data_IF_255115841348
#
_entry.id   IF_255115841348
#
_cell.length_a   1.000
_cell.length_b   1.000
_cell.length_c   1.000
_cell.angle_alpha   90.00
_cell.angle_beta   90.00
_cell.angle_gamma   90.00
#
_symmetry.space_group_name_H-M   'P 1'
#
loop_
_entity.id
_entity.type
_entity.pdbx_description
1 polymer ?
#
# COMPACT_ATOMS: atom_id res chain seq x y z
N UNK A 1 10.85 -49.25 -2.79
CA UNK A 1 9.38 -48.39 -4.17
C UNK A 1 9.05 -46.98 -2.78
N UNK A 2 8.42 -47.61 -1.60
CA UNK A 2 7.69 -46.12 -0.75
C UNK A 2 8.81 -45.32 -0.38
N UNK A 3 9.90 -45.86 -0.40
CA UNK A 3 11.30 -44.76 -0.05
C UNK A 3 11.45 -43.68 -1.21
N UNK A 4 11.54 -43.88 -2.01
CA UNK A 4 11.57 -43.32 -3.63
C UNK A 4 10.50 -41.98 -3.77
N UNK A 5 9.53 -42.45 -3.86
CA UNK A 5 8.07 -42.32 -3.64
C UNK A 5 8.38 -40.58 -2.34
N UNK A 6 8.65 -41.03 -1.28
CA UNK A 6 8.84 -40.09 -0.38
C UNK A 6 10.05 -39.08 -0.65
N UNK A 7 11.09 -39.77 -0.98
CA UNK A 7 11.95 -38.42 -1.55
C UNK A 7 11.56 -37.75 -2.39
N UNK A 8 10.94 -38.19 -3.54
CA UNK A 8 10.21 -37.10 -4.55
C UNK A 8 9.02 -36.33 -4.13
N UNK A 9 8.14 -36.33 -3.20
CA UNK A 9 7.97 -35.71 -2.30
C UNK A 9 8.35 -34.43 -1.22
N UNK A 10 9.67 -34.98 -0.95
CA UNK A 10 10.36 -34.09 -0.04
C UNK A 10 10.96 -33.19 -1.25
N UNK A 11 11.42 -33.56 -2.12
CA UNK A 11 11.94 -32.96 -3.32
C UNK A 11 10.67 -31.62 -4.05
N UNK A 12 9.58 -31.75 -4.02
CA UNK A 12 8.63 -31.05 -4.82
C UNK A 12 8.29 -30.17 -3.31
N UNK A 13 8.23 -30.54 -2.30
CA UNK A 13 7.57 -29.29 -1.12
C UNK A 13 8.79 -28.77 -1.01
N UNK A 14 10.12 -28.80 -1.06
CA UNK A 14 11.74 -27.87 -1.09
C UNK A 14 11.39 -26.98 -2.25
N UNK A 15 11.20 -27.42 -3.43
CA UNK A 15 10.99 -26.54 -4.41
C UNK A 15 9.44 -25.27 -4.42
N UNK A 16 8.40 -26.06 -3.86
CA UNK A 16 7.35 -24.94 -3.56
C UNK A 16 7.64 -24.23 -2.63
N UNK A 17 8.28 -24.30 -1.64
CA UNK A 17 8.84 -23.25 -0.81
C UNK A 17 10.41 -22.44 -1.13
N UNK A 18 10.73 -22.56 -1.91
CA UNK A 18 11.65 -21.71 -2.50
C UNK A 18 11.17 -20.63 -3.46
N UNK A 19 10.24 -21.36 -4.44
CA UNK A 19 9.25 -20.85 -5.29
C UNK A 19 8.84 -19.69 -4.28
N UNK A 20 7.64 -20.04 -3.13
CA UNK A 20 7.35 -18.70 -2.48
C UNK A 20 8.47 -17.88 -2.02
N UNK A 21 9.38 -18.20 -1.57
CA UNK A 21 10.24 -17.28 -0.82
C UNK A 21 11.25 -16.09 -1.93
N UNK A 22 11.45 -17.08 -3.59
CA UNK A 22 11.69 -16.04 -4.78
C UNK A 22 10.36 -14.95 -4.87
N UNK A 23 9.06 -15.49 -5.26
CA UNK A 23 8.37 -14.26 -5.17
C UNK A 23 7.98 -13.61 -3.93
N UNK A 24 8.26 -13.74 -3.17
CA UNK A 24 8.27 -12.51 -2.02
C UNK A 24 9.61 -11.93 -1.63
N UNK A 25 10.21 -12.43 -2.41
CA UNK A 25 11.47 -11.42 -2.97
C UNK A 25 11.14 -10.76 -4.11
N UNK A 26 11.21 -10.94 -5.29
CA UNK A 26 10.52 -10.72 -6.45
C UNK A 26 9.80 -9.17 -6.35
N UNK A 27 8.79 -9.71 -5.07
CA UNK A 27 7.31 -9.15 -5.18
C UNK A 27 7.86 -7.43 -4.16
N UNK A 28 9.18 -7.86 -3.36
CA UNK A 28 9.64 -6.58 -2.37
C UNK A 28 10.66 -5.80 -3.12
N UNK A 29 11.40 -6.40 -4.41
CA UNK A 29 12.58 -6.02 -4.90
C UNK A 29 11.50 -4.86 -6.04
N UNK A 30 10.38 -5.47 -6.91
CA UNK A 30 9.25 -4.47 -8.12
C UNK A 30 8.81 -3.96 -6.98
N UNK A 31 8.10 -4.33 -5.60
CA UNK A 31 7.35 -3.72 -4.72
C UNK A 31 7.95 -1.98 -4.62
N UNK A 32 8.96 -2.16 -3.92
CA UNK A 32 10.05 -1.12 -4.01
C UNK A 32 9.81 -0.01 -5.12
N UNK A 33 9.23 -0.41 -6.28
CA UNK A 33 8.73 0.20 -7.76
C UNK A 33 7.61 0.77 -7.93
N UNK A 34 6.33 -0.10 -6.87
CA UNK A 34 5.03 -0.32 -7.56
C UNK A 34 4.40 -0.32 -6.12
N UNK A 35 4.79 -0.12 -4.92
CA UNK A 35 4.12 0.65 -3.68
C UNK A 35 3.68 1.87 -3.16
N UNK A 36 3.50 2.60 -4.44
CA UNK A 36 3.61 4.15 -4.44
C UNK A 36 1.87 4.17 -5.16
N UNK A 37 1.05 3.48 -5.49
CA UNK A 37 -0.48 3.28 -5.93
C UNK A 37 -1.53 2.73 -4.76
N UNK A 38 -1.23 2.16 -3.94
CA UNK A 38 -1.66 1.92 -2.68
C UNK A 38 -1.83 2.83 -1.46
N UNK A 39 -0.66 3.47 -1.38
CA UNK A 39 -0.35 4.32 -0.30
C UNK A 39 -0.81 5.96 -0.63
N UNK A 40 -0.87 6.14 -2.48
CA UNK A 40 -1.57 7.01 -2.83
C UNK A 40 -3.14 7.35 -2.44
N UNK A 41 -3.53 6.06 -2.57
CA UNK A 41 -5.09 5.85 -2.46
C UNK A 41 -5.38 6.52 -1.26
N UNK A 42 -4.73 6.42 -0.13
CA UNK A 42 -4.61 6.35 2.12
C UNK A 42 -4.35 7.82 1.79
N UNK A 43 -3.59 8.29 1.14
CA UNK A 43 -3.27 9.76 1.12
C UNK A 43 -4.32 10.76 0.20
N UNK A 44 -5.49 10.84 -1.03
CA UNK A 44 -5.51 11.38 -1.57
C UNK A 44 -7.36 11.23 -1.06
N UNK A 45 -7.63 9.85 -0.19
CA UNK A 45 -8.42 9.81 0.91
C UNK A 45 -8.41 11.10 1.76
N UNK A 46 -7.21 11.23 2.43
CA UNK A 46 -7.11 12.30 3.50
C UNK A 46 -7.15 13.69 2.76
N UNK A 47 -6.47 13.56 1.58
CA UNK A 47 -6.21 15.40 0.84
C UNK A 47 -7.96 15.47 0.71
N UNK A 48 -8.72 14.48 -0.16
CA UNK A 48 -10.17 14.76 -0.19
C UNK A 48 -11.39 15.27 1.10
N UNK A 49 -10.97 14.81 2.44
CA UNK A 49 -11.41 15.37 3.71
C UNK A 49 -10.98 16.50 4.18
N UNK A 50 -9.74 17.31 3.59
CA UNK A 50 -9.78 18.39 3.77
C UNK A 50 -10.77 19.45 2.75
N UNK A 51 -11.22 19.31 1.63
CA UNK A 51 -11.68 20.18 1.01
C UNK A 51 -13.12 20.46 1.47
N UNK A 52 -13.04 21.93 1.72
CA UNK A 52 -14.22 22.42 2.08
C UNK A 52 -15.34 22.55 0.81
N UNK A 53 -14.94 23.14 -0.30
CA UNK A 53 -15.74 23.32 -1.60
C UNK A 53 -15.25 23.17 -2.84
N UNK A 54 -15.69 22.71 -3.60
CA UNK A 54 -14.93 22.47 -4.99
C UNK A 54 -15.83 22.61 -5.72
N UNK A 55 -15.78 23.54 -7.50
CA UNK A 55 -16.30 24.29 -8.18
C UNK A 55 -15.77 24.64 -9.78
N UNK A 56 -15.36 23.98 -10.63
CA UNK A 56 -14.59 23.81 -11.67
C UNK A 56 -13.55 24.11 -11.94
N UNK A 57 -12.67 24.58 -11.46
CA UNK A 57 -11.53 24.84 -10.99
C UNK A 57 -10.68 25.22 -9.61
N UNK A 58 -11.70 25.62 -8.71
CA UNK A 58 -11.31 26.41 -7.55
C UNK A 58 -11.64 25.19 -6.94
N UNK A 59 -10.58 24.79 -6.07
CA UNK A 59 -10.64 23.98 -4.24
C UNK A 59 -10.25 24.66 -3.05
N UNK A 60 -11.32 25.18 -2.92
CA UNK A 60 -11.14 25.83 -0.92
C UNK A 60 -10.67 24.21 -0.06
N UNK A 61 -9.27 24.52 0.77
CA UNK A 61 -9.21 23.58 1.64
C UNK A 61 -8.99 24.44 2.87
N UNK A 62 -8.96 23.58 4.20
CA UNK A 62 -9.27 23.65 5.71
C UNK A 62 -7.83 23.57 5.84
N UNK A 63 -7.38 25.49 6.18
CA UNK A 63 -6.36 25.88 6.38
C UNK A 63 -5.57 25.35 8.23
N UNK A 64 -4.22 24.92 8.26
CA UNK A 64 -3.47 24.30 9.51
C UNK A 64 -3.85 25.45 10.69
N UNK A 65 -4.37 26.77 9.72
CA UNK A 65 -3.96 27.72 11.27
C UNK A 65 -5.03 27.83 12.69
N UNK A 66 -4.61 27.79 13.73
CA UNK A 66 -5.49 27.56 15.03
C UNK A 66 -6.03 28.52 15.05
N UNK A 67 -7.63 28.29 15.13
CA UNK A 67 -8.76 28.91 15.25
C UNK A 67 -8.60 29.87 16.40
N UNK A 68 -7.86 31.20 15.92
CA UNK A 68 -8.13 32.47 17.44
C UNK A 68 -9.14 32.37 17.10
N UNK A 69 -9.94 32.43 18.52
CA UNK A 69 -10.82 32.35 19.18
C UNK A 69 -10.77 33.90 20.45
N UNK A 70 -10.56 34.71 19.39
CA UNK A 70 -10.48 36.62 19.68
C UNK A 70 -10.73 36.84 18.68
N UNK A 71 -12.24 37.64 19.02
CA UNK A 71 -12.61 38.88 17.98
C UNK A 71 -13.81 38.49 17.60
N UNK A 72 -15.34 39.10 18.33
CA UNK A 72 -16.20 39.28 18.10
C UNK A 72 -16.28 40.70 17.25
N UNK A 73 -16.82 40.88 16.26
CA UNK A 73 -18.31 41.16 16.09
C UNK A 73 -18.88 40.41 15.77
#
# INVERSE_FOLDING_TARGET
>A
MIRLLLLLLIIIGIIAIIYSVIKRIIKRFLGSVHTNENKTKRENDKKKSRIIYKRDDIVVMKGDAPENTDGNP
#
